data_IF_320532575639
#
_entry.id   IF_320532575639
#
_cell.length_a   1.000
_cell.length_b   1.000
_cell.length_c   1.000
_cell.angle_alpha   90.00
_cell.angle_beta   90.00
_cell.angle_gamma   90.00
#
_symmetry.space_group_name_H-M   'P 1'
#
loop_
_entity.id
_entity.type
_entity.pdbx_description
1 polymer ?
#
# COMPACT_ATOMS: atom_id res chain seq x y z
N UNK A 1 18.36 16.79 7.91
CA UNK A 1 17.92 15.85 7.18
C UNK A 1 16.75 15.70 6.41
N UNK A 2 16.33 15.91 5.27
CA UNK A 2 15.24 16.26 4.90
C UNK A 2 14.87 14.57 4.38
N UNK A 3 12.93 14.82 4.39
CA UNK A 3 12.83 13.54 4.57
C UNK A 3 11.29 13.58 3.11
N UNK A 4 10.86 12.88 2.47
CA UNK A 4 10.39 12.93 1.59
C UNK A 4 9.12 11.95 1.41
N UNK A 5 8.18 12.04 2.39
CA UNK A 5 7.06 11.20 2.59
C UNK A 5 6.17 10.90 1.30
N UNK A 6 6.15 10.07 1.38
CA UNK A 6 4.70 9.70 -0.02
C UNK A 6 3.28 9.29 0.90
N UNK A 7 2.75 10.35 0.54
CA UNK A 7 1.37 10.11 0.84
C UNK A 7 -0.02 10.01 0.14
N UNK A 8 -1.15 9.23 0.39
CA UNK A 8 -2.56 9.03 0.00
C UNK A 8 -3.63 9.62 0.39
N UNK A 9 -4.76 9.55 -0.36
CA UNK A 9 -5.96 10.06 0.24
C UNK A 9 -6.53 9.47 -0.87
N UNK A 10 -8.01 9.13 -0.62
CA UNK A 10 -9.08 8.95 -1.03
C UNK A 10 -10.96 8.91 -0.42
N UNK A 11 -11.50 9.01 -1.03
CA UNK A 11 -13.09 9.11 -1.04
C UNK A 11 -13.60 7.98 -0.64
N UNK A 12 -13.86 7.77 0.70
CA UNK A 12 -14.74 6.19 0.88
C UNK A 12 -15.63 6.01 1.34
N UNK A 13 -16.88 6.06 -0.28
CA UNK A 13 -17.81 6.12 -0.60
C UNK A 13 -18.85 5.60 0.32
N UNK A 14 -18.75 4.31 1.00
CA UNK A 14 -19.27 3.67 2.42
C UNK A 14 -19.59 4.08 3.75
N UNK A 15 -18.83 5.14 4.08
CA UNK A 15 -18.59 6.10 5.36
C UNK A 15 -18.64 7.28 5.03
N UNK A 16 -19.03 7.65 3.50
CA UNK A 16 -18.93 9.06 3.32
C UNK A 16 -18.09 10.06 4.15
N UNK A 17 -16.50 9.19 4.02
CA UNK A 17 -15.61 10.22 4.73
C UNK A 17 -14.37 10.48 3.96
N UNK A 18 -13.57 11.56 3.68
CA UNK A 18 -11.95 11.60 3.15
C UNK A 18 -11.40 10.32 4.11
N UNK A 19 -10.27 9.61 3.01
CA UNK A 19 -8.98 8.79 4.06
C UNK A 19 -8.04 9.72 3.75
N UNK A 20 -6.80 9.22 4.93
CA UNK A 20 -5.60 9.26 3.99
C UNK A 20 -4.62 8.01 4.97
N UNK A 21 -3.56 8.33 4.14
CA UNK A 21 -2.46 7.40 4.89
C UNK A 21 -0.78 7.90 4.19
N UNK A 22 -0.03 8.09 4.84
CA UNK A 22 1.29 7.86 4.79
C UNK A 22 2.11 6.58 4.73
N UNK A 23 2.07 6.18 3.24
CA UNK A 23 2.71 5.00 2.56
C UNK A 23 3.94 4.97 3.15
N UNK A 24 5.53 5.44 3.08
CA UNK A 24 6.54 5.63 2.88
C UNK A 24 7.04 6.63 2.88
N UNK A 25 8.86 6.36 3.43
CA UNK A 25 9.68 8.33 3.48
C UNK A 25 11.10 7.39 2.57
N UNK A 26 11.48 8.48 1.85
CA UNK A 26 12.46 8.90 1.17
C UNK A 26 13.48 9.77 1.43
N UNK A 27 14.51 9.31 0.98
CA UNK A 27 15.65 10.33 1.25
C UNK A 27 15.98 11.38 0.66
N UNK A 28 15.30 10.57 -0.79
CA UNK A 28 15.53 12.02 -2.36
C UNK A 28 14.35 12.15 -2.90
N UNK A 29 13.51 13.36 -3.32
CA UNK A 29 12.45 13.28 -3.99
C UNK A 29 12.09 12.57 -5.08
N UNK A 30 13.35 12.32 -6.03
CA UNK A 30 13.35 11.69 -7.11
C UNK A 30 12.89 9.86 -6.73
N UNK A 31 13.57 9.46 -5.48
CA UNK A 31 13.01 8.02 -4.86
C UNK A 31 11.54 7.85 -5.12
N UNK A 32 10.91 8.92 -4.08
CA UNK A 32 9.47 8.69 -3.80
C UNK A 32 8.60 9.58 -5.27
N UNK A 33 9.38 10.37 -6.10
CA UNK A 33 8.53 9.99 -7.39
C UNK A 33 8.55 9.00 -8.07
N UNK A 34 9.69 8.03 -8.04
CA UNK A 34 9.89 6.75 -9.08
C UNK A 34 8.78 5.75 -8.07
N UNK A 35 8.69 6.00 -7.01
CA UNK A 35 7.61 5.23 -6.38
C UNK A 35 6.38 5.08 -6.44
N UNK A 36 5.87 6.61 -6.38
CA UNK A 36 4.84 6.73 -7.12
C UNK A 36 4.52 6.46 -8.42
N UNK A 37 5.18 6.46 -9.64
CA UNK A 37 5.03 6.22 -11.03
C UNK A 37 4.79 4.67 -10.70
N UNK A 38 5.54 3.99 -10.13
CA UNK A 38 5.84 2.46 -10.47
C UNK A 38 4.56 1.81 -9.48
N UNK A 39 4.20 2.72 -8.62
CA UNK A 39 2.69 1.88 -7.45
C UNK A 39 1.85 1.25 -7.80
N UNK A 40 0.98 1.80 -9.03
CA UNK A 40 -0.20 0.83 -9.95
C UNK A 40 0.44 -0.61 -10.30
N UNK A 41 1.85 -0.44 -10.90
CA UNK A 41 2.03 -1.99 -11.52
C UNK A 41 2.63 -3.08 -10.37
N UNK A 42 3.78 -2.26 -9.09
CA UNK A 42 3.86 -3.01 -8.47
C UNK A 42 2.36 -3.11 -7.33
N UNK A 43 1.95 -2.58 -7.08
CA UNK A 43 0.92 -2.61 -6.36
C UNK A 43 -0.37 -4.30 -6.67
N UNK A 44 -0.60 -3.83 -8.23
CA UNK A 44 -1.00 -4.85 -8.84
C UNK A 44 -0.41 -6.08 -8.68
N UNK A 45 0.73 -6.28 -9.46
CA UNK A 45 1.53 -7.48 -8.80
C UNK A 45 1.94 -8.09 -7.31
N UNK A 46 2.17 -7.59 -6.26
CA UNK A 46 1.50 -7.72 -4.87
C UNK A 46 0.53 -8.31 -4.68
N UNK A 47 -0.54 -7.89 -5.35
CA UNK A 47 -1.86 -8.45 -5.34
C UNK A 47 -2.18 -9.88 -5.55
N UNK A 48 -1.61 -9.93 -6.87
CA UNK A 48 -1.36 -10.74 -7.51
C UNK A 48 -0.65 -12.31 -6.82
N UNK A 49 0.60 -11.78 -6.62
CA UNK A 49 1.29 -12.74 -5.58
C UNK A 49 0.43 -13.18 -4.01
N UNK A 50 -0.24 -12.25 -3.61
CA UNK A 50 -1.06 -12.79 -2.53
C UNK A 50 -2.46 -13.59 -2.70
N UNK A 51 -2.58 -13.44 -4.03
CA UNK A 51 -3.98 -14.49 -4.35
C UNK A 51 -3.71 -15.79 -4.57
N UNK A 52 -1.93 -15.39 -5.23
CA UNK A 52 -1.77 -17.23 -5.71
C UNK A 52 -1.29 -17.77 -4.61
N UNK A 53 -0.79 -17.24 -3.40
CA UNK A 53 -0.55 -17.47 -2.34
C UNK A 53 -1.43 -18.11 -1.38
N UNK A 54 -2.63 -17.83 -1.47
CA UNK A 54 -4.09 -17.72 -0.59
C UNK A 54 -4.34 -19.13 -1.39
N UNK A 55 -4.37 -19.49 -2.56
CA UNK A 55 -4.94 -20.40 -3.75
C UNK A 55 -3.84 -21.55 -3.20
N UNK A 56 -2.45 -21.40 -3.54
CA UNK A 56 -1.88 -22.34 -2.98
C UNK A 56 -2.19 -23.27 -1.86
N UNK A 57 -2.26 -22.18 -0.59
CA UNK A 57 -2.49 -22.87 0.83
C UNK A 57 -3.87 -22.81 0.85
N UNK A 58 -4.54 -23.34 -0.02
CA UNK A 58 -6.65 -23.73 -0.58
C UNK A 58 -7.09 -22.83 0.72
N UNK A 59 -6.73 -21.42 1.28
CA UNK A 59 -7.41 -20.63 1.72
C UNK A 59 -9.06 -20.40 1.12
N UNK A 60 -9.94 -20.25 1.42
CA UNK A 60 -11.54 -20.07 1.16
C UNK A 60 -12.11 -19.20 1.92
N UNK A 61 -13.11 -18.35 1.36
CA UNK A 61 -13.63 -17.10 1.74
C UNK A 61 -14.06 -17.69 3.13
N UNK A 62 -13.58 -16.86 4.19
CA UNK A 62 -14.23 -16.44 5.42
C UNK A 62 -13.33 -17.45 6.29
N UNK A 63 -12.12 -18.00 5.82
CA UNK A 63 -11.55 -18.67 6.60
C UNK A 63 -10.79 -17.99 7.14
N UNK A 64 -9.98 -18.06 8.66
CA UNK A 64 -9.43 -17.63 9.31
C UNK A 64 -7.62 -17.73 8.61
N UNK A 65 -7.13 -17.04 8.88
CA UNK A 65 -5.48 -17.00 7.69
C UNK A 65 -4.44 -17.14 9.32
N UNK A 66 -3.66 -18.18 9.25
CA UNK A 66 -2.82 -18.58 9.99
C UNK A 66 -1.55 -17.57 9.93
N UNK A 67 -1.40 -16.47 11.27
CA UNK A 67 -0.83 -15.56 11.43
C UNK A 67 0.97 -15.96 11.92
N UNK A 68 1.36 -17.15 11.24
CA UNK A 68 2.72 -17.57 11.71
C UNK A 68 3.13 -17.93 10.31
N UNK A 69 2.02 -17.87 9.50
CA UNK A 69 2.56 -17.86 7.54
C UNK A 69 3.50 -16.92 7.69
N UNK A 70 4.99 -16.71 7.92
CA UNK A 70 5.43 -15.84 7.17
C UNK A 70 5.58 -15.46 5.68
N UNK A 71 5.58 -15.91 5.19
CA UNK A 71 5.35 -16.01 3.33
C UNK A 71 4.23 -15.23 3.44
N UNK A 72 3.24 -15.48 3.63
CA UNK A 72 1.71 -14.94 3.64
C UNK A 72 1.52 -13.76 4.28
N UNK A 73 2.43 -13.36 5.87
CA UNK A 73 2.29 -12.25 6.18
C UNK A 73 2.92 -11.16 5.57
N UNK A 74 4.22 -11.78 4.84
CA UNK A 74 5.18 -10.81 3.95
C UNK A 74 4.42 -10.53 2.86
N UNK A 75 3.70 -11.02 1.91
CA UNK A 75 2.69 -10.99 0.81
C UNK A 75 1.50 -10.06 1.29
N UNK A 76 0.68 -9.74 2.25
CA UNK A 76 -0.05 -8.95 2.66
C UNK A 76 0.76 -7.43 3.18
N UNK A 77 1.49 -7.64 3.62
CA UNK A 77 2.41 -6.52 3.79
C UNK A 77 2.62 -5.75 2.48
N UNK A 78 3.47 -6.64 1.64
CA UNK A 78 3.69 -6.09 -0.22
C UNK A 78 2.13 -4.93 -0.36
N UNK A 79 0.96 -5.88 -0.40
CA UNK A 79 0.25 -5.04 -1.06
C UNK A 79 -0.71 -4.22 0.01
N UNK A 80 -0.68 -3.12 -0.49
CA UNK A 80 -1.85 -1.74 0.08
C UNK A 80 -3.19 -1.53 -0.37
N UNK A 81 -4.10 -1.69 0.22
CA UNK A 81 -5.51 -2.33 0.21
C UNK A 81 -5.94 -0.60 0.29
N UNK A 82 -6.97 0.13 -0.44
CA UNK A 82 -7.48 1.74 -0.23
C UNK A 82 -8.84 1.45 0.52
N UNK A 83 -9.41 0.15 0.63
CA UNK A 83 -10.69 -0.30 1.37
C UNK A 83 -11.68 0.04 0.28
N UNK A 84 -11.21 -1.27 -0.57
CA UNK A 84 -11.73 -1.25 -1.72
C UNK A 84 -11.77 0.08 -2.75
N UNK A 85 -11.61 0.87 -3.03
CA UNK A 85 -10.81 2.20 -4.01
C UNK A 85 -9.82 1.41 -4.60
N UNK A 86 -10.42 2.07 -6.15
CA UNK A 86 -9.36 1.63 -6.98
C UNK A 86 -8.54 1.99 -6.87
N UNK A 87 -7.32 1.90 -7.34
CA UNK A 87 -5.79 3.06 -7.03
C UNK A 87 -6.19 3.70 -8.09
N UNK A 88 -6.86 3.98 -9.24
CA UNK A 88 -7.04 5.19 -10.34
C UNK A 88 -7.95 6.17 -9.03
N UNK A 89 -8.58 6.13 -8.06
CA UNK A 89 -9.34 6.66 -7.28
C UNK A 89 -8.52 7.65 -6.41
N UNK A 90 -7.02 7.16 -6.12
CA UNK A 90 -6.32 7.93 -4.67
C UNK A 90 -5.21 8.64 -5.17
N UNK A 91 -5.30 9.77 -5.00
CA UNK A 91 -4.19 10.77 -5.27
C UNK A 91 -3.12 10.60 -4.17
N UNK A 92 -1.92 10.93 -4.50
CA UNK A 92 -0.54 10.31 -4.12
C UNK A 92 -0.08 11.91 -4.30
N UNK A 93 0.34 12.15 -3.22
CA UNK A 93 2.15 13.44 -3.10
C UNK A 93 2.98 13.16 -2.31
N UNK A 94 3.84 14.01 -2.63
CA UNK A 94 5.15 14.27 -1.72
C UNK A 94 5.37 15.63 -0.83
N UNK A 95 5.39 14.95 0.70
CA UNK A 95 5.13 15.58 1.69
C UNK A 95 6.47 16.29 2.32
N UNK A 96 7.21 17.28 2.10
CA UNK A 96 8.87 17.18 2.83
C UNK A 96 9.06 17.71 4.35
N UNK A 97 9.01 17.06 4.97
CA UNK A 97 10.00 16.94 6.40
C UNK A 97 10.78 17.59 6.60
N UNK A 98 11.40 18.20 7.74
CA UNK A 98 12.50 18.16 8.14
C UNK A 98 12.94 18.05 9.46
N UNK A 99 13.98 16.82 9.09
CA UNK A 99 14.50 16.01 10.48
C UNK A 99 15.64 16.79 11.69
N UNK A 100 14.89 16.89 12.86
CA UNK A 100 15.79 17.59 13.76
C UNK A 100 16.61 16.49 14.65
N UNK A 101 17.69 17.11 14.83
CA UNK A 101 18.52 15.66 15.16
C UNK A 101 18.33 16.17 16.57
#
# INVERSE_FOLDING_TARGET
>A
MKIYMVEASWYDKLYEESCHMNICAFTSKESAQKYIDEFPEVNEAAGRRLDELLDKRGYKNGQVIDCNDKELMDAFDEHICFNGVSDDEVEFWISEYELRD
#
